data_IF_149537781406
#
_entry.id   IF_149537781406
#
_cell.length_a   1.000
_cell.length_b   1.000
_cell.length_c   1.000
_cell.angle_alpha   90.00
_cell.angle_beta   90.00
_cell.angle_gamma   90.00
#
_symmetry.space_group_name_H-M   'P 1'
#
loop_
_entity.id
_entity.type
_entity.pdbx_description
1 polymer ?
#
# COMPACT_ATOMS: atom_id res chain seq x y z
N UNK A 1 -16.32 1.47 -32.14
CA UNK A 1 -15.55 0.37 -31.37
C UNK A 1 -15.00 0.58 -30.40
N UNK A 2 -13.89 1.94 -30.39
CA UNK A 2 -13.35 2.35 -29.56
C UNK A 2 -13.91 2.14 -28.12
N UNK A 3 -14.97 2.74 -28.16
CA UNK A 3 -15.95 3.17 -27.01
C UNK A 3 -16.76 1.46 -26.30
N UNK A 4 -16.62 0.64 -26.94
CA UNK A 4 -17.18 -0.84 -26.38
C UNK A 4 -16.14 -1.37 -25.38
N UNK A 5 -14.74 -1.14 -26.26
CA UNK A 5 -13.36 -1.56 -25.71
C UNK A 5 -13.02 -0.50 -24.28
N UNK A 6 -12.78 0.37 -24.52
CA UNK A 6 -12.82 0.86 -23.19
C UNK A 6 -13.28 0.59 -22.03
N UNK A 7 -15.19 0.25 -22.18
CA UNK A 7 -15.93 -0.33 -21.19
C UNK A 7 -15.17 -1.78 -20.47
N UNK A 8 -15.45 -2.46 -21.91
CA UNK A 8 -14.53 -3.69 -21.23
C UNK A 8 -13.07 -4.05 -20.36
N UNK A 9 -12.70 -3.03 -21.21
CA UNK A 9 -11.40 -2.81 -19.97
C UNK A 9 -11.58 -2.20 -18.99
N UNK A 10 -12.22 -1.03 -18.47
CA UNK A 10 -12.85 -0.91 -17.21
C UNK A 10 -13.28 -1.87 -16.90
N UNK A 11 -14.38 -2.75 -17.04
CA UNK A 11 -14.78 -3.71 -16.29
C UNK A 11 -13.40 -4.62 -15.89
N UNK A 12 -12.32 -5.10 -16.64
CA UNK A 12 -11.62 -5.97 -16.87
C UNK A 12 -10.90 -5.40 -15.15
N UNK A 13 -10.06 -4.09 -15.29
CA UNK A 13 -9.32 -3.34 -14.04
C UNK A 13 -10.41 -2.84 -13.01
N UNK A 14 -11.62 -3.35 -13.13
CA UNK A 14 -12.53 -3.27 -11.60
C UNK A 14 -12.34 -4.42 -11.07
N UNK A 15 -12.65 -6.01 -11.72
CA UNK A 15 -12.35 -6.71 -11.35
C UNK A 15 -10.39 -7.48 -10.81
N UNK A 16 -9.84 -6.63 -11.34
CA UNK A 16 -8.39 -6.55 -11.01
C UNK A 16 -8.00 -6.00 -9.75
N UNK A 17 -8.93 -4.74 -9.54
CA UNK A 17 -9.13 -4.04 -8.19
C UNK A 17 -9.47 -4.62 -6.86
N UNK A 18 -10.66 -4.83 -7.25
CA UNK A 18 -11.39 -6.06 -6.13
C UNK A 18 -11.17 -7.08 -6.31
N UNK A 19 -10.63 -7.95 -6.80
CA UNK A 19 -10.42 -9.22 -6.48
C UNK A 19 -8.91 -10.00 -6.80
N UNK A 20 -8.27 -8.98 -7.45
CA UNK A 20 -6.63 -9.45 -7.77
C UNK A 20 -6.57 -10.17 -9.01
N UNK A 21 -7.21 -10.87 -9.99
CA UNK A 21 -7.39 -11.83 -10.48
C UNK A 21 -9.06 -11.79 -11.48
N UNK A 22 -8.79 -12.38 -12.69
CA UNK A 22 -10.30 -13.12 -13.26
C UNK A 22 -10.49 -11.72 -14.45
N UNK A 23 -9.60 -11.05 -14.94
CA UNK A 23 -9.61 -10.39 -16.10
C UNK A 23 -10.11 -10.65 -16.96
N UNK A 24 -9.71 -12.25 -17.45
CA UNK A 24 -9.73 -12.99 -18.41
C UNK A 24 -11.53 -13.30 -18.52
N UNK A 25 -11.57 -13.86 -17.24
CA UNK A 25 -12.83 -14.59 -17.08
C UNK A 25 -14.41 -13.51 -17.22
N UNK A 26 -14.10 -12.28 -16.68
CA UNK A 26 -14.74 -11.01 -16.63
C UNK A 26 -14.77 -10.57 -18.23
N UNK A 27 -13.79 -10.81 -19.11
CA UNK A 27 -14.34 -9.92 -20.86
C UNK A 27 -15.23 -11.13 -21.14
N UNK A 28 -14.16 -12.36 -20.81
CA UNK A 28 -15.11 -13.60 -21.62
C UNK A 28 -17.07 -13.54 -21.21
N UNK A 29 -16.65 -13.27 -20.38
CA UNK A 29 -18.35 -13.20 -19.13
C UNK A 29 -19.12 -12.22 -20.15
N UNK A 30 -18.71 -10.91 -19.98
CA UNK A 30 -18.90 -9.68 -20.97
C UNK A 30 -19.34 -9.62 -22.29
N UNK A 31 -18.80 -10.76 -23.31
CA UNK A 31 -18.54 -11.09 -24.41
C UNK A 31 -20.20 -12.19 -24.66
N UNK A 32 -19.88 -12.67 -23.96
CA UNK A 32 -20.95 -13.96 -24.14
C UNK A 32 -22.53 -13.48 -23.44
N UNK A 33 -22.36 -12.64 -22.71
CA UNK A 33 -23.69 -11.87 -21.95
C UNK A 33 -23.89 -11.24 -23.55
N UNK A 34 -23.38 -10.18 -23.42
CA UNK A 34 -24.07 -8.96 -25.10
C UNK A 34 -24.17 -10.04 -26.12
N UNK A 35 -23.22 -11.02 -26.68
CA UNK A 35 -23.81 -11.67 -27.76
C UNK A 35 -25.03 -12.60 -27.63
N UNK A 36 -25.66 -12.67 -26.44
CA UNK A 36 -26.83 -13.82 -26.05
C UNK A 36 -27.82 -12.32 -26.35
N UNK A 37 -27.83 -11.35 -25.55
CA UNK A 37 -28.27 -10.37 -25.51
C UNK A 37 -28.52 -9.65 -27.05
N UNK A 38 -27.88 -9.70 -28.10
CA UNK A 38 -28.04 -9.14 -29.23
C UNK A 38 -28.47 -10.18 -30.01
N UNK A 39 -28.71 -11.39 -30.25
CA UNK A 39 -29.24 -12.09 -30.76
C UNK A 39 -30.89 -12.52 -29.83
N UNK A 40 -31.34 -12.04 -28.71
CA UNK A 40 -32.56 -11.95 -28.22
C UNK A 40 -33.24 -10.76 -28.62
N UNK A 41 -34.29 -11.43 -30.09
CA UNK A 41 -34.87 -10.38 -30.85
C UNK A 41 -36.22 -10.24 -30.45
N UNK A 42 -36.89 -10.66 -29.73
CA UNK A 42 -38.16 -10.31 -29.38
C UNK A 42 -38.32 -9.95 -28.21
N UNK A 43 -37.64 -8.77 -27.59
CA UNK A 43 -37.44 -8.54 -26.11
C UNK A 43 -37.14 -6.97 -26.38
N UNK A 44 -37.61 -5.88 -26.07
CA UNK A 44 -36.99 -4.55 -25.90
C UNK A 44 -35.44 -4.53 -25.04
N UNK A 45 -34.86 -3.93 -25.17
CA UNK A 45 -33.90 -3.89 -25.05
C UNK A 45 -33.84 -3.25 -23.35
N UNK A 46 -34.74 -2.63 -22.73
CA UNK A 46 -34.67 -3.09 -21.39
C UNK A 46 -35.23 -3.69 -20.75
N UNK A 47 -36.12 -4.49 -21.25
CA UNK A 47 -36.40 -6.08 -20.76
C UNK A 47 -35.12 -7.00 -20.65
N UNK A 48 -34.33 -7.12 -21.76
CA UNK A 48 -33.26 -7.80 -22.30
C UNK A 48 -32.03 -7.00 -20.77
N UNK A 49 -32.19 -6.11 -20.53
CA UNK A 49 -31.43 -5.72 -19.17
C UNK A 49 -31.23 -5.81 -18.31
N UNK A 50 -32.93 -5.69 -18.04
CA UNK A 50 -33.57 -6.41 -16.48
C UNK A 50 -33.46 -7.56 -15.85
N UNK A 51 -34.03 -8.61 -17.12
CA UNK A 51 -33.62 -9.94 -17.20
C UNK A 51 -31.77 -10.26 -17.04
N UNK A 52 -30.92 -9.42 -17.29
CA UNK A 52 -29.96 -9.77 -17.36
C UNK A 52 -29.73 -9.45 -15.76
N UNK A 53 -29.97 -8.70 -15.12
CA UNK A 53 -29.52 -7.85 -13.97
C UNK A 53 -30.37 -9.30 -13.05
N UNK A 54 -31.55 -9.41 -13.15
CA UNK A 54 -32.53 -10.30 -12.20
C UNK A 54 -31.69 -11.76 -12.39
N UNK A 55 -31.13 -12.33 -13.15
CA UNK A 55 -30.04 -13.00 -13.32
C UNK A 55 -28.93 -13.08 -12.99
N UNK A 56 -28.48 -12.29 -12.70
CA UNK A 56 -26.86 -11.59 -12.31
C UNK A 56 -27.12 -12.06 -10.51
N UNK A 57 -28.79 -11.15 -10.30
CA UNK A 57 -28.49 -11.59 -8.46
C UNK A 57 -28.22 -12.71 -8.32
N UNK A 58 -29.44 -13.71 -9.03
CA UNK A 58 -29.70 -15.15 -8.54
C UNK A 58 -28.17 -15.93 -8.72
N UNK A 59 -27.35 -15.60 -9.66
CA UNK A 59 -25.97 -16.18 -9.87
C UNK A 59 -24.58 -15.79 -8.53
N UNK A 60 -25.14 -14.69 -8.15
CA UNK A 60 -24.25 -13.94 -7.26
C UNK A 60 -24.68 -14.73 -5.55
N UNK A 61 -25.83 -14.89 -5.77
CA UNK A 61 -26.51 -15.52 -4.31
C UNK A 61 -26.28 -16.90 -4.38
N UNK A 62 -25.92 -17.55 -5.34
CA UNK A 62 -25.72 -19.11 -5.80
C UNK A 62 -24.51 -19.26 -5.19
N UNK A 63 -23.52 -18.36 -6.37
CA UNK A 63 -22.06 -18.24 -5.69
C UNK A 63 -21.52 -18.04 -4.28
N UNK A 64 -22.19 -17.40 -3.56
CA UNK A 64 -22.07 -17.03 -2.29
C UNK A 64 -22.77 -17.97 -1.00
N UNK A 65 -23.97 -18.93 -1.54
CA UNK A 65 -24.39 -19.90 -1.00
C UNK A 65 -23.18 -21.36 -1.24
N UNK A 66 -22.12 -21.34 -2.38
CA UNK A 66 -21.55 -22.45 -2.42
C UNK A 66 -19.58 -21.82 -2.01
N UNK A 67 -19.28 -20.22 -1.52
CA UNK A 67 -18.47 -19.83 -1.47
C UNK A 67 -17.98 -20.92 -0.01
N UNK A 68 -16.90 -20.95 0.03
CA UNK A 68 -16.36 -21.81 1.63
C UNK A 68 -14.78 -21.18 1.93
N UNK A 69 -14.42 -20.85 2.91
CA UNK A 69 -13.22 -20.15 3.62
C UNK A 69 -11.88 -20.72 3.26
N UNK A 70 -11.11 -20.48 2.68
CA UNK A 70 -9.77 -20.88 2.28
C UNK A 70 -9.04 -21.29 3.67
N UNK A 71 -8.63 -23.00 3.51
CA UNK A 71 -7.91 -23.25 4.75
C UNK A 71 -7.17 -23.94 4.31
N UNK A 72 -6.03 -24.55 4.87
CA UNK A 72 -4.96 -25.43 4.75
C UNK A 72 -4.47 -25.79 3.36
N UNK A 73 -4.27 -26.63 2.84
CA UNK A 73 -4.10 -27.29 1.49
C UNK A 73 -4.87 -26.26 0.41
N UNK A 74 -5.93 -25.87 0.39
CA UNK A 74 -6.48 -24.99 -0.43
C UNK A 74 -5.78 -23.67 -0.87
N UNK A 75 -4.84 -23.13 0.33
CA UNK A 75 -4.21 -21.62 0.24
C UNK A 75 -3.00 -22.31 -0.88
N UNK A 76 -2.47 -23.25 -0.90
CA UNK A 76 -1.93 -23.65 -2.17
C UNK A 76 -2.12 -23.39 -3.38
N UNK A 77 -3.69 -24.20 -3.53
CA UNK A 77 -4.00 -24.24 -4.70
C UNK A 77 -4.60 -23.27 -5.52
N UNK A 78 -4.84 -22.12 -4.54
CA UNK A 78 -5.14 -21.00 -5.14
C UNK A 78 -4.02 -20.27 -5.20
N UNK A 79 -3.13 -20.10 -4.64
CA UNK A 79 -1.59 -19.75 -4.81
C UNK A 79 -1.46 -20.17 -5.91
N UNK A 80 -1.37 -21.35 -6.23
CA UNK A 80 -0.53 -21.96 -7.67
C UNK A 80 -1.69 -21.81 -8.61
N UNK A 81 -2.84 -21.55 -8.74
CA UNK A 81 -3.77 -21.36 -10.02
C UNK A 81 -3.43 -19.82 -10.42
N UNK A 82 -3.21 -18.69 -9.43
CA UNK A 82 -3.02 -17.11 -9.45
C UNK A 82 -1.33 -16.52 -10.15
N UNK A 83 -0.78 -18.17 -9.66
CA UNK A 83 0.95 -17.96 -10.32
C UNK A 83 1.15 -19.07 -11.45
N UNK A 84 -0.15 -18.96 -12.14
CA UNK A 84 -0.23 -19.58 -13.56
C UNK A 84 0.24 -21.44 -13.51
N UNK A 85 -0.19 -21.64 -12.89
CA UNK A 85 0.07 -23.21 -12.23
C UNK A 85 1.50 -23.58 -11.75
N UNK A 86 2.42 -22.66 -11.72
CA UNK A 86 3.58 -22.94 -11.22
C UNK A 86 3.68 -23.08 -9.49
N UNK A 87 3.75 -24.36 -9.35
CA UNK A 87 3.83 -25.21 -7.90
C UNK A 87 4.49 -24.85 -6.53
N UNK A 88 5.66 -24.75 -7.42
CA UNK A 88 6.97 -23.89 -6.42
C UNK A 88 6.54 -22.77 -5.89
N UNK A 89 6.19 -21.32 -7.06
CA UNK A 89 6.09 -20.18 -6.58
C UNK A 89 4.65 -20.55 -5.79
N UNK A 90 3.82 -20.75 -5.72
CA UNK A 90 2.78 -21.10 -5.71
C UNK A 90 2.52 -21.81 -4.17
N UNK A 91 3.86 -22.41 -3.54
CA UNK A 91 3.78 -23.20 -2.21
C UNK A 91 4.77 -22.20 -1.62
N UNK A 92 5.39 -21.44 -2.32
CA UNK A 92 6.65 -20.39 -1.37
C UNK A 92 5.14 -19.15 -1.42
N UNK A 93 4.44 -18.73 -2.43
CA UNK A 93 3.36 -17.72 -1.42
C UNK A 93 2.55 -18.03 -0.18
N UNK A 94 2.16 -19.59 -0.34
CA UNK A 94 1.00 -20.08 0.82
C UNK A 94 1.67 -20.30 2.01
N UNK A 95 3.33 -20.45 1.86
CA UNK A 95 3.58 -20.60 2.99
C UNK A 95 3.91 -19.01 4.14
N UNK A 96 4.14 -17.99 2.82
CA UNK A 96 4.25 -16.69 3.46
C UNK A 96 3.25 -16.79 4.23
N UNK A 97 1.94 -16.46 3.59
CA UNK A 97 0.91 -16.22 4.25
C UNK A 97 0.57 -16.97 5.36
N UNK A 98 0.81 -18.62 5.68
CA UNK A 98 1.13 -18.85 6.88
C UNK A 98 2.03 -18.54 7.54
N UNK A 99 2.60 -18.13 7.48
CA UNK A 99 3.85 -17.64 8.62
C UNK A 99 3.73 -16.56 9.21
N UNK A 100 2.78 -15.11 8.45
CA UNK A 100 2.68 -14.18 8.74
C UNK A 100 1.25 -14.46 9.37
N UNK A 101 0.53 -14.88 9.13
CA UNK A 101 -1.27 -15.29 9.78
C UNK A 101 -2.20 -14.27 9.19
N UNK A 102 -3.59 -15.06 9.62
CA UNK A 102 -4.51 -13.86 9.22
C UNK A 102 -4.62 -12.94 8.88
N UNK A 103 -3.50 -11.93 10.12
CA UNK A 103 -3.47 -10.02 10.24
C UNK A 103 -2.41 -10.12 9.40
N UNK A 104 -1.53 -10.65 9.07
CA UNK A 104 -0.57 -10.48 8.01
C UNK A 104 -0.81 -9.75 6.41
N UNK A 105 0.40 -8.87 6.29
CA UNK A 105 0.50 -8.70 4.76
C UNK A 105 1.37 -9.31 3.57
N UNK A 106 1.25 -9.96 2.64
CA UNK A 106 1.79 -10.19 1.92
C UNK A 106 2.55 -9.50 0.93
N UNK A 107 2.95 -8.77 0.14
CA UNK A 107 3.84 -8.32 -0.85
C UNK A 107 5.09 -8.64 -1.90
N UNK A 108 4.81 -8.85 -2.84
CA UNK A 108 5.95 -9.23 -4.24
C UNK A 108 6.67 -7.79 -4.52
N UNK A 109 7.81 -8.05 -4.36
CA UNK A 109 8.89 -7.08 -4.90
C UNK A 109 9.84 -7.67 -6.11
N UNK A 110 10.13 -6.60 -6.61
CA UNK A 110 11.38 -7.15 -7.82
C UNK A 110 12.75 -6.96 -6.85
N UNK A 111 13.14 -8.68 -6.82
CA UNK A 111 14.63 -8.46 -6.02
C UNK A 111 15.87 -8.37 -7.11
N UNK A 112 16.69 -8.07 -6.64
CA UNK A 112 18.34 -8.15 -7.82
C UNK A 112 19.02 -9.50 -7.61
N UNK A 113 18.62 -10.49 -6.41
CA UNK A 113 19.10 -11.21 -6.70
C UNK A 113 18.56 -12.91 -7.60
N UNK A 114 19.50 -13.51 -7.80
CA UNK A 114 18.86 -14.26 -8.94
C UNK A 114 17.97 -15.62 -8.47
N UNK A 115 17.95 -15.35 -7.14
CA UNK A 115 16.22 -16.65 -6.81
C UNK A 115 15.38 -15.87 -5.88
N UNK A 116 14.16 -16.24 -5.70
CA UNK A 116 13.08 -15.46 -5.24
C UNK A 116 13.29 -16.19 -3.88
N UNK A 117 12.88 -15.54 -3.32
CA UNK A 117 13.34 -15.79 -1.84
C UNK A 117 12.21 -14.75 -0.82
N UNK A 118 11.87 -15.38 0.24
CA UNK A 118 10.76 -15.05 1.40
C UNK A 118 11.45 -14.31 2.67
N UNK A 119 11.15 -13.48 2.99
CA UNK A 119 11.58 -12.36 4.07
C UNK A 119 10.15 -11.82 4.92
N UNK A 120 10.27 -12.45 5.94
CA UNK A 120 9.85 -12.01 6.93
C UNK A 120 9.86 -11.16 7.86
N UNK A 121 9.13 -10.13 7.60
CA UNK A 121 9.55 -8.79 8.54
C UNK A 121 8.33 -8.77 9.59
N UNK A 122 8.67 -7.89 11.10
CA UNK A 122 7.78 -7.82 11.74
C UNK A 122 7.24 -6.17 12.10
N UNK A 123 6.22 -5.65 11.63
CA UNK A 123 5.91 -4.63 11.63
C UNK A 123 4.83 -4.16 10.33
N UNK A 124 4.53 -2.53 10.31
CA UNK A 124 3.74 -1.90 9.59
C UNK A 124 4.01 -1.93 7.83
N UNK A 125 3.42 -2.02 7.06
CA UNK A 125 3.58 -1.63 5.63
C UNK A 125 2.99 -0.26 5.52
N UNK A 126 4.24 0.74 4.57
CA UNK A 126 3.60 1.69 4.36
C UNK A 126 3.65 1.82 2.44
N UNK A 127 2.44 2.49 2.03
CA UNK A 127 2.57 2.34 0.01
C UNK A 127 3.99 3.94 0.05
N UNK A 128 4.03 4.43 1.14
CA UNK A 128 5.16 5.68 0.96
C UNK A 128 6.65 5.03 0.80
N UNK A 129 7.50 5.14 0.12
CA UNK A 129 8.69 5.73 0.26
C UNK A 129 9.69 6.89 0.24
N UNK A 130 10.85 6.55 -0.04
CA UNK A 130 11.71 7.50 -0.51
C UNK A 130 11.13 9.20 -1.90
N UNK A 131 11.50 9.98 -0.59
CA UNK A 131 11.22 11.04 -1.06
C UNK A 131 11.84 11.99 -2.61
N UNK A 132 13.79 11.24 -1.85
CA UNK A 132 14.42 11.67 -2.67
C UNK A 132 15.63 10.65 -2.69
N UNK A 133 16.10 10.80 -3.60
CA UNK A 133 17.34 9.18 -3.94
C UNK A 133 18.97 9.80 -3.07
N UNK A 134 19.05 11.18 -2.27
CA UNK A 134 20.12 11.18 -1.72
C UNK A 134 19.65 10.38 -0.12
N UNK A 135 18.56 10.29 0.30
CA UNK A 135 18.23 9.31 1.51
C UNK A 135 18.76 8.00 1.60
N UNK A 136 19.16 7.01 0.45
CA UNK A 136 19.47 5.95 -0.12
C UNK A 136 21.09 6.18 0.72
N UNK A 137 20.99 4.97 2.21
CA UNK A 137 21.92 4.73 2.73
C UNK A 137 22.49 3.54 2.44
N UNK A 138 21.83 1.99 2.07
CA UNK A 138 22.09 0.71 1.23
C UNK A 138 22.34 1.07 -0.47
N UNK A 139 23.16 1.42 -1.15
CA UNK A 139 23.56 1.71 -2.31
C UNK A 139 22.79 0.65 -3.22
N UNK A 140 23.40 -0.87 -2.70
CA UNK A 140 23.37 -2.17 -3.07
C UNK A 140 21.21 -2.80 -3.40
N UNK A 141 21.20 -2.44 -2.19
CA UNK A 141 19.03 -2.53 -2.14
C UNK A 141 18.86 -1.30 -2.54
N UNK A 142 19.75 -0.03 -2.94
CA UNK A 142 18.80 0.87 -3.54
C UNK A 142 17.75 1.61 -2.41
N UNK A 143 17.75 1.28 -0.68
CA UNK A 143 17.24 1.54 0.35
C UNK A 143 17.44 2.66 1.59
N UNK A 144 16.80 2.78 1.93
CA UNK A 144 17.13 3.85 3.30
C UNK A 144 16.78 2.43 4.33
N UNK A 145 17.55 2.26 5.46
CA UNK A 145 17.71 1.87 6.44
C UNK A 145 18.16 2.66 7.26
N UNK A 146 17.42 2.81 8.56
CA UNK A 146 17.40 3.39 9.94
C UNK A 146 17.06 2.00 11.00
N UNK A 147 18.54 2.29 12.06
CA UNK A 147 18.29 1.31 13.10
C UNK A 147 17.79 2.12 14.50
N UNK A 148 16.70 1.49 14.77
CA UNK A 148 16.21 2.14 16.02
C UNK A 148 16.07 3.74 16.03
N UNK A 149 14.90 4.29 14.91
CA UNK A 149 15.01 5.59 14.27
C UNK A 149 13.88 6.16 15.63
N UNK A 150 14.18 7.70 16.06
CA UNK A 150 12.95 8.30 16.13
C UNK A 150 12.40 8.90 15.50
N UNK A 151 10.77 8.65 15.95
CA UNK A 151 9.99 9.11 14.46
C UNK A 151 9.01 10.22 15.01
N UNK A 152 9.07 11.08 14.00
CA UNK A 152 8.78 12.36 14.35
C UNK A 152 6.74 12.26 13.26
N UNK A 153 6.02 12.38 13.70
CA UNK A 153 4.70 12.65 13.05
C UNK A 153 4.22 13.16 12.98
N UNK A 154 3.93 14.20 12.08
CA UNK A 154 3.36 15.65 11.71
C UNK A 154 2.25 15.53 11.15
N UNK A 155 0.78 15.99 11.62
CA UNK A 155 -0.06 15.91 10.79
C UNK A 155 -0.23 17.83 9.58
N UNK A 156 0.31 18.38 10.09
CA UNK A 156 0.21 19.55 9.68
C UNK A 156 1.03 19.47 8.42
N UNK A 157 1.10 20.38 7.46
CA UNK A 157 2.73 20.83 6.58
C UNK A 157 3.79 21.44 7.16
N UNK A 158 5.00 21.02 7.26
CA UNK A 158 6.12 21.25 7.67
C UNK A 158 6.99 22.16 6.51
N UNK A 159 6.84 23.37 6.91
CA UNK A 159 7.45 24.63 5.09
C UNK A 159 8.68 24.34 5.44
N UNK A 160 9.84 24.24 6.44
CA UNK A 160 11.08 24.57 6.21
C UNK A 160 11.69 23.77 7.36
N UNK A 161 13.24 23.99 7.34
CA UNK A 161 14.25 23.87 8.62
C UNK A 161 13.87 23.82 9.53
N UNK A 162 13.89 25.37 9.68
CA UNK A 162 14.05 25.90 11.07
C UNK A 162 12.89 25.23 12.12
N UNK A 163 11.37 24.93 11.69
CA UNK A 163 10.54 24.04 12.25
C UNK A 163 11.23 22.76 12.97
N UNK A 164 12.27 22.57 12.60
CA UNK A 164 12.53 21.01 12.92
C UNK A 164 14.25 21.11 13.53
N UNK A 165 14.53 22.39 13.53
CA UNK A 165 16.08 22.68 14.12
C UNK A 165 16.34 22.17 15.52
N UNK A 166 15.63 22.38 16.12
CA UNK A 166 15.57 21.89 17.91
C UNK A 166 15.50 20.46 17.36
N UNK A 167 14.87 19.21 16.48
CA UNK A 167 14.87 18.53 16.13
C UNK A 167 16.30 18.19 16.10
N UNK A 168 16.34 18.22 15.08
CA UNK A 168 17.83 17.97 14.34
C UNK A 168 18.95 18.03 15.34
N UNK A 169 19.28 19.47 15.80
CA UNK A 169 20.04 19.42 16.97
C UNK A 169 20.10 18.29 17.92
N UNK A 170 18.96 17.99 18.40
CA UNK A 170 19.22 16.63 19.60
C UNK A 170 19.09 15.57 18.62
N UNK A 171 18.89 15.34 17.42
CA UNK A 171 19.00 13.40 17.24
C UNK A 171 20.89 13.80 16.52
N UNK A 172 21.67 14.65 16.45
CA UNK A 172 22.93 15.32 15.60
C UNK A 172 23.71 14.92 17.00
N UNK A 173 23.63 15.30 18.12
CA UNK A 173 23.79 15.79 19.85
C UNK A 173 23.71 13.95 20.41
N UNK A 174 22.71 13.44 20.26
CA UNK A 174 22.62 12.21 20.52
C UNK A 174 23.15 11.51 20.02
N UNK A 175 23.62 11.37 18.64
CA UNK A 175 23.67 10.82 17.41
C UNK A 175 22.94 9.13 17.24
N UNK A 176 21.79 10.12 17.06
CA UNK A 176 20.30 9.20 16.77
C UNK A 176 20.07 9.31 15.55
N UNK A 177 19.09 8.27 14.75
CA UNK A 177 18.84 7.97 13.43
C UNK A 177 16.96 8.88 13.71
N UNK A 178 16.67 9.29 12.74
CA UNK A 178 15.52 10.59 12.31
C UNK A 178 14.20 9.52 11.14
N UNK A 179 12.99 9.25 11.85
CA UNK A 179 12.20 8.89 10.37
C UNK A 179 11.20 9.92 10.56
N UNK A 180 11.02 10.81 9.33
CA UNK A 180 10.17 12.10 9.61
C UNK A 180 8.28 11.27 8.74
N UNK A 181 7.57 11.11 9.03
CA UNK A 181 5.94 11.07 8.88
C UNK A 181 5.44 12.13 8.55
N UNK A 182 4.99 12.72 7.37
CA UNK A 182 4.18 14.18 7.69
C UNK A 182 4.70 14.72 5.94
N UNK A 183 4.16 15.76 5.84
CA UNK A 183 4.09 16.24 4.60
C UNK A 183 5.27 17.47 4.35
N UNK A 184 5.99 16.98 3.84
CA UNK A 184 7.48 18.02 4.05
C UNK A 184 7.56 19.03 2.64
N UNK A 185 7.72 20.46 2.99
CA UNK A 185 7.89 21.35 1.88
C UNK A 185 9.30 20.61 1.13
N UNK A 186 9.63 20.66 -0.28
CA UNK A 186 10.74 20.53 -0.70
C UNK A 186 11.82 21.18 -0.77
N UNK A 187 11.63 22.43 0.36
CA UNK A 187 13.04 23.10 0.72
C UNK A 187 13.84 22.47 1.92
N UNK A 188 12.64 21.89 2.66
CA UNK A 188 12.59 20.66 3.85
C UNK A 188 13.94 19.47 3.47
N UNK A 189 13.04 18.83 2.53
CA UNK A 189 13.66 17.67 1.92
C UNK A 189 14.89 18.02 1.24
N UNK A 190 15.02 19.09 0.78
CA UNK A 190 16.78 19.14 0.33
C UNK A 190 17.45 19.17 1.24
N UNK A 191 17.19 20.07 2.37
CA UNK A 191 18.09 20.61 3.08
C UNK A 191 18.43 19.21 4.10
N UNK A 192 17.60 18.53 4.64
CA UNK A 192 17.64 17.55 4.79
C UNK A 192 18.42 16.09 3.95
N UNK A 193 17.60 16.15 3.01
CA UNK A 193 19.05 14.98 2.29
C UNK A 193 20.14 15.74 1.81
N UNK A 194 20.66 16.52 1.66
CA UNK A 194 21.77 17.16 1.84
C UNK A 194 23.05 17.03 2.71
N UNK A 195 22.32 17.21 3.95
CA UNK A 195 22.86 16.37 4.69
C UNK A 195 23.36 15.38 5.28
N UNK A 196 22.01 14.45 4.77
CA UNK A 196 22.07 12.96 4.82
C UNK A 196 23.63 12.29 3.79
N UNK A 197 23.11 13.13 2.63
CA UNK A 197 24.27 12.65 1.80
C UNK A 197 25.50 12.82 1.90
N UNK A 198 25.65 14.28 2.76
CA UNK A 198 27.21 14.45 3.59
C UNK A 198 27.65 13.42 4.68
N UNK A 199 26.52 12.72 5.16
CA UNK A 199 26.92 11.98 6.81
C UNK A 199 26.63 12.33 7.63
N UNK A 200 26.33 13.94 7.83
CA UNK A 200 26.45 14.76 8.87
C UNK A 200 24.71 13.70 10.03
N UNK A 201 23.69 13.35 9.29
CA UNK A 201 23.03 12.97 9.83
C UNK A 201 22.48 11.31 9.15
N UNK A 202 21.88 10.70 9.75
CA UNK A 202 20.97 9.37 8.91
C UNK A 202 19.59 9.60 9.41
N UNK A 203 18.58 9.88 8.17
CA UNK A 203 17.36 10.06 7.99
C UNK A 203 16.44 10.03 7.12
N UNK A 204 15.54 9.95 7.34
CA UNK A 204 14.72 9.74 6.14
C UNK A 204 12.98 10.73 6.23
N UNK A 205 12.41 10.87 5.24
CA UNK A 205 11.43 12.01 5.19
C UNK A 205 10.14 10.91 4.78
N UNK A 206 9.27 10.51 4.99
CA UNK A 206 8.27 9.80 4.39
C UNK A 206 6.95 10.71 3.96
N UNK A 207 5.95 11.23 3.07
CA UNK A 207 4.72 11.13 3.07
C UNK A 207 4.02 10.88 3.66
N UNK A 208 3.09 11.53 4.99
CA UNK A 208 1.90 11.27 5.45
C UNK A 208 1.03 10.13 4.32
N UNK A 209 0.27 9.14 4.52
CA UNK A 209 -0.14 8.01 3.93
C UNK A 209 -1.53 8.20 4.21
N UNK A 210 -2.52 8.09 3.08
CA UNK A 210 -3.69 8.51 3.09
C UNK A 210 -3.68 10.40 2.98
N UNK A 211 -5.39 10.41 2.81
CA UNK A 211 -5.55 11.94 2.76
C UNK A 211 -6.71 12.05 3.59
N UNK A 212 -7.33 12.96 3.81
CA UNK A 212 -8.31 13.86 4.07
C UNK A 212 -8.85 13.16 6.13
N UNK A 213 -10.07 12.82 6.28
CA UNK A 213 -9.75 12.37 7.42
C UNK A 213 -9.03 10.85 7.98
N UNK A 214 -9.53 10.08 7.02
CA UNK A 214 -7.99 8.44 6.86
C UNK A 214 -6.95 8.78 7.46
N UNK A 215 -6.44 9.90 6.90
CA UNK A 215 -4.84 10.65 6.62
C UNK A 215 -4.74 10.47 8.51
N UNK A 216 -5.42 11.16 9.47
CA UNK A 216 -5.44 11.38 10.77
C UNK A 216 -5.38 10.00 11.49
N UNK A 217 -6.26 9.26 10.85
CA UNK A 217 -6.54 8.06 11.68
C UNK A 217 -5.44 6.92 11.36
N UNK A 218 -4.74 7.07 10.08
CA UNK A 218 -3.19 6.62 9.71
C UNK A 218 -2.06 7.20 11.19
N UNK A 219 -2.21 8.44 10.49
CA UNK A 219 -1.33 8.82 11.56
C UNK A 219 -1.08 8.67 12.75
N UNK A 220 -2.34 8.46 13.24
CA UNK A 220 -2.82 7.85 15.05
C UNK A 220 -2.08 6.88 15.48
N UNK A 221 -2.91 5.79 13.81
CA UNK A 221 -2.20 4.37 14.47
C UNK A 221 -0.62 4.25 14.16
N UNK A 222 0.11 4.81 13.59
CA UNK A 222 2.03 4.81 13.53
C UNK A 222 1.87 5.58 15.08
N UNK A 223 1.43 6.57 15.42
CA UNK A 223 2.09 6.50 16.46
C UNK A 223 1.60 5.68 17.79
N UNK A 224 0.39 4.99 18.00
CA UNK A 224 0.44 4.20 18.81
C UNK A 224 1.52 2.64 18.72
N UNK A 225 1.83 2.55 16.95
CA UNK A 225 3.03 1.52 17.13
C UNK A 225 4.56 1.80 17.24
N UNK A 226 4.75 3.36 17.28
CA UNK A 226 5.75 3.78 17.42
C UNK A 226 6.05 4.43 18.68
N UNK A 227 4.96 4.39 19.30
CA UNK A 227 5.12 5.41 21.00
C UNK A 227 5.48 7.44 20.61
N UNK A 228 5.20 7.69 19.32
CA UNK A 228 5.49 8.83 19.18
C UNK A 228 4.09 9.74 19.26
N UNK A 229 3.95 10.87 19.53
CA UNK A 229 3.05 11.98 19.68
C UNK A 229 2.85 12.51 18.43
N UNK A 230 1.02 12.24 17.52
CA UNK A 230 1.16 13.11 16.49
C UNK A 230 0.76 14.56 16.43
N UNK A 231 1.95 15.17 15.64
CA UNK A 231 1.86 16.73 16.06
C UNK A 231 1.09 17.73 14.76
N UNK A 232 0.06 18.83 15.45
CA UNK A 232 -0.97 19.26 14.75
C UNK A 232 -0.44 20.36 15.11
N UNK A 233 0.41 21.60 13.75
CA UNK A 233 0.03 22.96 14.24
C UNK A 233 -1.08 23.75 14.30
N UNK A 234 -2.20 23.33 13.42
CA UNK A 234 -3.40 23.74 13.71
C UNK A 234 -4.21 23.92 14.65
N UNK A 235 -4.03 23.18 15.74
CA UNK A 235 -4.60 22.46 17.07
C UNK A 235 -3.27 22.83 18.32
N UNK A 236 -2.94 23.64 18.13
CA UNK A 236 -1.86 24.55 18.68
C UNK A 236 -0.29 24.12 19.15
N UNK A 237 0.09 22.87 18.88
CA UNK A 237 1.14 22.26 18.99
C UNK A 237 2.18 23.20 18.22
N UNK A 238 3.40 22.95 18.95
CA UNK A 238 4.66 23.71 18.45
C UNK A 238 5.87 23.14 17.96
N UNK A 239 5.99 22.83 17.19
CA UNK A 239 7.34 21.97 16.44
C UNK A 239 8.86 22.53 16.87
N UNK A 240 8.69 24.10 17.26
CA UNK A 240 9.62 24.88 17.70
C UNK A 240 10.35 24.49 19.18
N UNK A 241 9.36 24.48 19.74
CA UNK A 241 9.19 23.95 21.51
C UNK A 241 9.98 22.16 21.44
N UNK A 242 9.86 22.06 20.75
CA UNK A 242 10.27 20.39 21.05
C UNK A 242 10.90 20.17 21.73
N UNK A 243 10.65 18.93 22.45
CA UNK A 243 11.34 17.84 23.23
C UNK A 243 11.35 16.36 22.63
N UNK A 244 12.30 15.62 23.01
CA UNK A 244 11.96 14.04 22.74
C UNK A 244 11.31 13.36 23.50
N UNK A 245 9.81 14.22 23.84
CA UNK A 245 8.75 13.58 24.12
C UNK A 245 8.12 13.28 23.20
N UNK A 246 8.08 13.68 21.93
CA UNK A 246 6.86 13.55 21.04
C UNK A 246 7.50 12.71 19.79
N UNK A 247 8.80 11.98 19.98
CA UNK A 247 9.23 11.09 19.20
C UNK A 247 9.64 9.42 20.12
N UNK A 248 8.78 8.58 19.05
CA UNK A 248 8.58 7.12 19.32
C UNK A 248 10.15 6.36 19.06
#
# INVERSE_FOLDING_TARGET
>A
ENMGATLLKEAARQTVKEAGDGTTTATVLAHSILKEAFETKDYNSREVRDGISSAVEKVVAYLESKAVDVSGDMLKQVATISSNNDSDLGSMIAKAFEDVGENGVVSMEISNDEETSVEIVDGASLDKGLKNHHFINNKEKGSCELNNPLVLIVESKIPNVRKVQSILEYIIKNKKELLIIGDADEQLVTAISMNVSKGNIKANIIDAPDFGVNKKQTLQDFAVLTGATVINEELGDDLTKQSSKWMG
#
